data_IF_372669642725
#
_entry.id   IF_372669642725
#
_cell.length_a   1.000
_cell.length_b   1.000
_cell.length_c   1.000
_cell.angle_alpha   90.00
_cell.angle_beta   90.00
_cell.angle_gamma   90.00
#
_symmetry.space_group_name_H-M   'P 1'
#
loop_
_entity.id
_entity.type
_entity.pdbx_description
1 polymer ?
#
# COMPACT_ATOMS: atom_id res chain seq x y z
N UNK A 1 -15.85 29.15 -3.06
CA UNK A 1 -17.40 29.02 -4.11
C UNK A 1 -17.65 27.90 -3.55
N UNK A 2 -19.26 27.72 -3.71
CA UNK A 2 -20.10 26.49 -3.82
C UNK A 2 -21.34 27.17 -3.93
N UNK A 3 -21.71 25.59 -4.24
CA UNK A 3 -23.45 25.41 -4.39
C UNK A 3 -23.93 25.27 -3.18
N UNK A 4 -25.30 26.04 -3.11
CA UNK A 4 -25.81 26.11 -1.67
C UNK A 4 -25.75 24.83 -0.55
N UNK A 5 -25.84 23.73 -1.26
CA UNK A 5 -26.11 22.45 -0.68
C UNK A 5 -24.41 21.75 0.06
N UNK A 6 -23.44 22.47 -0.63
CA UNK A 6 -21.86 22.37 -0.21
C UNK A 6 -21.21 23.22 0.43
N UNK A 7 -22.22 24.59 1.08
CA UNK A 7 -21.91 25.57 1.74
C UNK A 7 -21.00 25.19 3.10
N UNK A 8 -21.62 24.12 3.83
CA UNK A 8 -21.15 24.04 5.43
C UNK A 8 -19.72 23.42 5.30
N UNK A 9 -19.62 22.16 4.06
CA UNK A 9 -18.13 21.62 4.03
C UNK A 9 -17.28 22.45 3.34
N UNK A 10 -17.28 23.43 2.48
CA UNK A 10 -17.05 24.30 2.05
C UNK A 10 -16.18 25.58 2.65
N UNK A 11 -17.25 25.47 3.46
CA UNK A 11 -16.18 26.49 4.79
C UNK A 11 -15.36 26.21 5.92
N UNK A 12 -15.77 24.21 5.92
CA UNK A 12 -14.96 23.36 6.80
C UNK A 12 -13.58 23.40 5.84
N UNK A 13 -13.66 22.75 4.90
CA UNK A 13 -12.71 22.20 3.97
C UNK A 13 -11.30 23.90 3.84
N UNK A 14 -12.26 24.75 3.82
CA UNK A 14 -11.35 26.57 3.55
C UNK A 14 -10.74 26.82 5.01
N UNK A 15 -11.29 26.42 5.69
CA UNK A 15 -10.97 26.33 7.03
C UNK A 15 -9.54 25.57 7.18
N UNK A 16 -9.79 24.39 7.17
CA UNK A 16 -8.74 23.60 7.12
C UNK A 16 -7.42 24.13 6.10
N UNK A 17 -7.87 23.72 4.82
CA UNK A 17 -6.77 24.62 4.14
C UNK A 17 -6.22 25.97 4.25
N UNK A 18 -6.43 26.86 5.35
CA UNK A 18 -5.93 28.02 5.37
C UNK A 18 -4.90 27.79 6.95
N UNK A 19 -5.06 26.62 7.41
CA UNK A 19 -3.91 26.23 8.93
C UNK A 19 -2.36 25.78 7.91
N UNK A 20 -1.52 26.39 9.40
CA UNK A 20 -0.25 25.42 8.49
C UNK A 20 -0.57 24.15 9.26
N UNK A 21 0.23 22.97 8.39
CA UNK A 21 -0.18 22.12 8.12
C UNK A 21 1.69 21.86 7.95
N UNK A 22 1.87 20.73 9.01
CA UNK A 22 3.06 19.69 9.12
C UNK A 22 3.24 18.66 7.40
N UNK A 23 4.31 18.75 6.40
CA UNK A 23 4.40 18.32 5.76
C UNK A 23 5.90 17.56 5.43
N UNK A 24 5.73 16.02 5.48
CA UNK A 24 6.76 15.25 5.44
C UNK A 24 7.65 15.58 4.83
N UNK A 25 9.27 16.21 5.36
CA UNK A 25 10.45 16.56 4.27
C UNK A 25 10.46 17.92 3.99
N UNK A 26 8.96 18.84 4.32
CA UNK A 26 8.91 19.76 3.48
C UNK A 26 8.83 20.73 5.65
N UNK A 27 8.67 20.43 6.69
CA UNK A 27 8.54 21.46 7.77
C UNK A 27 6.60 21.87 7.42
N UNK A 28 6.64 22.83 8.59
CA UNK A 28 5.42 23.42 8.57
C UNK A 28 5.09 24.85 7.46
N UNK A 29 3.99 24.15 6.39
CA UNK A 29 3.73 25.02 5.15
C UNK A 29 2.25 25.68 5.33
N UNK A 30 2.27 26.56 5.01
CA UNK A 30 0.85 27.68 4.54
C UNK A 30 0.89 27.66 2.87
N UNK A 31 -0.66 27.28 2.20
CA UNK A 31 -0.49 27.59 1.17
C UNK A 31 -0.55 28.60 0.54
N UNK A 32 -0.88 29.55 1.54
CA UNK A 32 -1.02 31.23 1.18
C UNK A 32 -2.42 31.31 0.45
N UNK A 33 -2.99 32.52 0.17
CA UNK A 33 -4.53 32.69 -0.45
C UNK A 33 -4.42 31.49 -1.21
N UNK A 34 -5.92 30.98 -1.26
CA UNK A 34 -6.21 30.11 -2.65
C UNK A 34 -7.39 30.25 -2.42
N UNK A 35 -8.05 29.46 -4.07
CA UNK A 35 -9.68 30.13 -3.96
C UNK A 35 -10.37 28.37 -4.08
N UNK A 36 -11.32 27.64 -2.66
CA UNK A 36 -11.92 26.37 -3.26
C UNK A 36 -12.92 26.69 -3.71
N UNK A 37 -13.29 25.66 -4.67
CA UNK A 37 -14.76 25.41 -5.21
C UNK A 37 -14.89 23.87 -5.02
N UNK A 38 -16.25 23.45 -4.60
CA UNK A 38 -16.68 22.53 -4.46
C UNK A 38 -17.48 22.58 -5.76
N UNK A 39 -17.84 21.50 -6.23
CA UNK A 39 -18.71 21.38 -7.31
C UNK A 39 -18.82 20.17 -7.07
N UNK A 40 -20.63 19.82 -7.67
CA UNK A 40 -21.52 18.68 -6.88
C UNK A 40 -21.56 17.83 -7.96
N UNK A 41 -21.01 17.55 -9.09
CA UNK A 41 -20.84 16.35 -10.08
C UNK A 41 -20.37 16.67 -10.92
N UNK A 42 -18.99 15.35 -11.72
CA UNK A 42 -17.99 15.53 -12.66
C UNK A 42 -18.44 16.94 -13.53
N UNK A 43 -19.77 16.84 -14.27
CA UNK A 43 -20.22 17.91 -15.16
C UNK A 43 -20.00 19.38 -15.12
N UNK A 44 -20.38 19.86 -13.57
CA UNK A 44 -19.68 20.88 -13.27
C UNK A 44 -18.16 21.27 -13.06
N UNK A 45 -17.67 20.08 -12.98
CA UNK A 45 -16.01 19.86 -12.82
C UNK A 45 -15.56 19.74 -14.37
N UNK A 46 -16.27 19.40 -15.19
CA UNK A 46 -15.34 19.31 -16.60
C UNK A 46 -15.85 20.60 -17.65
N UNK A 47 -16.98 21.61 -16.97
CA UNK A 47 -16.88 23.05 -17.28
C UNK A 47 -16.26 23.72 -17.19
N UNK A 48 -15.57 23.77 -15.41
CA UNK A 48 -14.71 24.64 -14.60
C UNK A 48 -13.47 24.50 -14.68
N UNK A 49 -13.18 23.17 -14.96
CA UNK A 49 -11.64 22.66 -15.38
C UNK A 49 -11.55 23.16 -17.00
N UNK A 50 -12.22 23.75 -17.60
CA UNK A 50 -12.04 23.82 -19.35
C UNK A 50 -11.01 22.46 -19.72
N UNK A 51 -11.69 21.50 -19.49
CA UNK A 51 -11.06 20.16 -20.14
C UNK A 51 -9.59 19.96 -19.56
N UNK A 52 -8.95 20.95 -18.95
CA UNK A 52 -7.62 20.69 -17.71
C UNK A 52 -7.62 19.62 -16.96
N UNK A 53 -8.48 18.91 -16.48
CA UNK A 53 -8.66 17.86 -15.78
C UNK A 53 -9.29 16.50 -16.30
N UNK A 54 -8.30 15.34 -16.13
CA UNK A 54 -9.03 14.06 -16.72
C UNK A 54 -10.72 14.03 -16.20
N UNK A 55 -11.39 13.19 -17.30
CA UNK A 55 -12.87 13.23 -16.55
C UNK A 55 -13.12 12.36 -15.07
N UNK A 56 -11.89 11.66 -15.37
CA UNK A 56 -12.00 10.95 -13.85
C UNK A 56 -11.57 11.54 -12.71
N UNK A 57 -10.89 12.34 -12.32
CA UNK A 57 -10.05 13.05 -11.69
C UNK A 57 -11.28 13.79 -10.97
N UNK A 58 -11.00 13.47 -9.35
CA UNK A 58 -11.71 14.10 -8.28
C UNK A 58 -11.60 15.31 -7.70
N UNK A 59 -10.35 16.00 -8.51
CA UNK A 59 -9.88 16.90 -8.02
C UNK A 59 -9.06 17.65 -9.15
N UNK A 60 -8.65 19.03 -9.26
CA UNK A 60 -7.99 19.59 -10.12
C UNK A 60 -7.42 20.83 -9.39
N UNK A 61 -6.18 20.84 -9.17
CA UNK A 61 -5.15 22.31 -8.90
C UNK A 61 -5.03 23.33 -10.11
N UNK A 62 -5.66 24.61 -10.22
CA UNK A 62 -5.06 25.14 -11.18
C UNK A 62 -4.27 26.14 -10.46
N UNK A 63 -2.83 26.17 -10.75
CA UNK A 63 -1.76 26.55 -10.43
C UNK A 63 -2.03 28.65 -10.65
N UNK A 64 -2.06 28.68 -11.84
CA UNK A 64 -1.91 30.11 -12.41
C UNK A 64 -3.35 31.03 -11.99
N UNK A 65 -4.15 30.18 -11.05
CA UNK A 65 -5.62 31.04 -10.80
C UNK A 65 -5.53 30.68 -9.53
N UNK A 66 -4.48 30.34 -8.63
CA UNK A 66 -4.87 30.07 -7.37
C UNK A 66 -5.87 29.03 -6.28
N UNK A 67 -6.16 28.40 -7.56
CA UNK A 67 -7.83 27.87 -7.40
C UNK A 67 -8.21 26.07 -7.45
N UNK A 68 -8.43 25.61 -6.47
CA UNK A 68 -8.63 23.89 -6.24
C UNK A 68 -9.70 23.81 -6.16
N UNK A 69 -10.25 23.00 -7.33
CA UNK A 69 -11.83 22.50 -7.84
C UNK A 69 -11.73 20.60 -7.08
N UNK A 70 -12.93 20.82 -6.23
CA UNK A 70 -13.14 19.25 -5.29
C UNK A 70 -14.52 19.76 -5.89
N UNK A 71 -14.80 17.64 -6.12
CA UNK A 71 -15.71 16.76 -6.58
C UNK A 71 -16.60 16.71 -5.21
N UNK A 72 -17.70 17.10 -4.98
CA UNK A 72 -18.58 16.60 -4.03
C UNK A 72 -19.05 15.32 -3.76
N UNK A 73 -19.21 14.25 -5.23
CA UNK A 73 -19.89 13.42 -5.56
C UNK A 73 -18.62 12.23 -5.76
N UNK A 74 -17.64 12.40 -5.62
CA UNK A 74 -16.34 11.69 -4.87
C UNK A 74 -15.89 11.46 -3.58
N UNK A 75 -15.41 10.24 -3.39
CA UNK A 75 -14.87 9.90 -2.18
C UNK A 75 -14.69 10.74 -1.37
N UNK A 76 -13.13 10.63 -0.17
CA UNK A 76 -12.92 11.74 1.19
C UNK A 76 -12.60 13.39 0.48
N UNK A 77 -13.64 13.93 0.24
CA UNK A 77 -12.76 15.13 0.54
C UNK A 77 -12.19 16.33 1.25
N UNK A 78 -12.12 15.65 2.47
CA UNK A 78 -10.40 16.09 3.07
C UNK A 78 -9.67 15.23 2.47
N UNK A 79 -9.44 14.42 2.66
CA UNK A 79 -8.18 13.45 1.75
C UNK A 79 -7.83 14.07 0.80
N UNK A 80 -8.48 14.30 0.03
CA UNK A 80 -8.66 14.95 -1.91
C UNK A 80 -8.12 16.18 -1.83
N UNK A 81 -8.36 16.79 -1.11
CA UNK A 81 -7.90 18.33 -0.27
C UNK A 81 -6.70 18.44 0.07
N UNK A 82 -6.64 17.21 0.83
CA UNK A 82 -4.72 17.48 1.31
C UNK A 82 -4.02 16.33 0.56
N UNK A 83 -4.19 16.04 -0.55
CA UNK A 83 -4.18 15.58 -1.55
C UNK A 83 -3.33 17.01 -2.64
N UNK A 84 -4.49 17.54 -3.33
CA UNK A 84 -3.72 18.89 -3.68
C UNK A 84 -2.75 19.84 -3.03
N UNK A 85 -3.55 20.24 -1.42
CA UNK A 85 -2.61 20.88 -0.72
C UNK A 85 -0.96 20.31 -0.71
N UNK A 86 -0.93 19.20 -0.79
CA UNK A 86 0.62 18.56 -0.58
C UNK A 86 1.33 18.75 -1.71
N UNK A 87 0.55 18.60 -3.09
CA UNK A 87 1.33 19.45 -4.43
C UNK A 87 1.72 21.14 -4.39
N UNK A 88 0.82 21.92 -4.19
CA UNK A 88 1.00 22.95 -3.33
C UNK A 88 2.29 23.26 -2.76
N UNK A 89 2.52 22.90 -1.88
CA UNK A 89 3.14 22.51 -0.75
C UNK A 89 5.21 21.91 -1.16
N UNK A 90 4.87 20.75 -1.82
CA UNK A 90 6.24 20.46 -2.93
C UNK A 90 6.29 21.62 -3.45
N UNK A 91 5.36 22.23 -4.49
CA UNK A 91 6.04 22.86 -5.52
C UNK A 91 6.35 24.48 -5.00
N UNK A 92 5.98 24.85 -3.93
CA UNK A 92 6.23 26.40 -2.78
C UNK A 92 8.10 25.40 -2.23
N UNK A 93 8.14 24.50 -2.22
CA UNK A 93 9.16 24.18 -1.62
C UNK A 93 10.56 23.82 -2.63
N UNK A 94 10.53 23.24 -3.34
CA UNK A 94 11.15 22.66 -4.86
C UNK A 94 11.02 23.76 -5.88
N UNK A 95 12.69 24.07 -6.04
CA UNK A 95 12.58 24.91 -7.00
C UNK A 95 12.81 24.38 -8.96
N UNK A 96 13.22 22.79 -8.87
CA UNK A 96 13.60 22.49 -9.69
C UNK A 96 12.10 21.68 -10.80
N UNK A 97 12.22 20.83 -11.46
CA UNK A 97 11.06 19.87 -12.40
C UNK A 97 11.10 18.65 -11.78
N UNK A 98 10.65 17.69 -10.79
CA UNK A 98 10.65 16.17 -10.19
C UNK A 98 9.75 15.90 -11.26
N UNK A 99 10.14 14.36 -11.46
CA UNK A 99 9.19 13.61 -12.35
C UNK A 99 7.79 13.30 -12.05
N UNK A 100 7.07 12.68 -12.34
CA UNK A 100 5.62 12.34 -12.05
C UNK A 100 5.36 11.79 -10.88
N UNK A 101 5.75 10.69 -11.20
CA UNK A 101 5.79 9.68 -10.17
C UNK A 101 5.87 10.16 -8.92
N UNK A 102 7.05 11.07 -8.85
CA UNK A 102 7.63 11.52 -7.58
C UNK A 102 6.69 12.76 -6.77
N UNK A 103 5.67 13.17 -7.85
CA UNK A 103 5.06 14.59 -7.43
C UNK A 103 3.59 13.91 -7.03
N UNK A 104 3.24 12.93 -7.70
CA UNK A 104 1.83 12.08 -7.37
C UNK A 104 2.59 11.61 -5.93
N UNK A 105 3.02 9.92 -6.24
CA UNK A 105 3.60 9.48 -4.74
C UNK A 105 3.51 10.46 -3.73
N UNK A 106 4.67 11.68 -3.93
CA UNK A 106 4.99 12.42 -2.53
C UNK A 106 3.04 12.88 -1.84
N UNK A 107 2.29 13.82 -2.76
CA UNK A 107 1.29 13.71 -2.81
C UNK A 107 0.19 12.87 -1.89
N UNK A 108 0.48 11.55 -2.51
CA UNK A 108 -0.57 10.65 -2.24
C UNK A 108 0.01 9.97 -0.63
N UNK A 109 1.58 10.02 -0.61
CA UNK A 109 1.82 9.29 0.77
C UNK A 109 1.69 10.40 1.81
N UNK A 110 1.76 12.11 1.77
CA UNK A 110 1.94 13.17 2.53
C UNK A 110 -0.13 12.94 2.91
N UNK A 111 -0.82 12.71 2.06
CA UNK A 111 -2.25 13.31 2.28
C UNK A 111 -2.74 11.85 3.23
N UNK A 112 -1.87 10.68 3.46
CA UNK A 112 -2.10 9.57 3.74
C UNK A 112 -2.96 8.87 3.46
N UNK A 113 -2.75 8.74 2.14
CA UNK A 113 -3.96 7.33 0.81
C UNK A 113 -3.12 5.72 0.92
N UNK A 114 -2.68 5.42 2.18
CA UNK A 114 -1.87 4.26 2.54
C UNK A 114 -2.59 3.03 1.95
N UNK A 115 -4.30 2.97 2.52
CA UNK A 115 -5.24 2.13 1.66
C UNK A 115 -4.96 1.67 0.69
N UNK A 116 -4.57 2.35 -0.54
CA UNK A 116 -3.84 2.13 -1.93
C UNK A 116 -3.02 1.11 -2.08
N UNK A 117 -2.07 1.22 -1.09
CA UNK A 117 -0.73 0.05 -0.58
C UNK A 117 -1.58 -1.04 -0.53
N UNK A 118 -2.49 -1.10 0.41
CA UNK A 118 -2.97 -2.40 0.37
C UNK A 118 -3.92 -3.06 -0.72
N UNK A 119 -4.84 -2.10 -1.23
CA UNK A 119 -5.30 -2.65 -2.35
C UNK A 119 -3.97 -2.93 -3.80
N UNK A 120 -3.24 -2.62 -3.81
CA UNK A 120 -1.74 -2.91 -4.67
C UNK A 120 -1.28 -4.47 -4.37
N UNK A 121 -1.19 -4.60 -2.97
CA UNK A 121 -0.50 -5.97 -2.46
C UNK A 121 -1.58 -7.11 -2.95
N UNK A 122 -2.72 -7.23 -2.74
CA UNK A 122 -3.82 -8.21 -3.12
C UNK A 122 -3.65 -7.99 -4.65
N UNK A 123 -3.12 -6.80 -5.73
CA UNK A 123 -3.03 -7.48 -7.02
C UNK A 123 -1.59 -7.62 -7.41
N UNK A 124 -0.56 -7.16 -6.85
CA UNK A 124 0.61 -7.77 -7.01
C UNK A 124 0.66 -9.32 -6.88
N UNK A 125 0.41 -9.57 -5.70
CA UNK A 125 -0.14 -11.40 -5.41
C UNK A 125 -0.18 -12.41 -6.58
N UNK A 126 -1.64 -11.36 -6.97
CA UNK A 126 -2.01 -12.40 -8.42
C UNK A 126 -1.80 -12.07 -9.49
N UNK A 127 -0.99 -10.89 -9.82
CA UNK A 127 -0.42 -10.52 -11.39
C UNK A 127 0.54 -10.90 -11.65
N UNK A 128 0.87 -11.55 -12.56
CA UNK A 128 1.83 -12.60 -13.40
C UNK A 128 2.67 -11.42 -14.31
N UNK A 129 2.03 -10.48 -14.50
CA UNK A 129 2.90 -9.46 -15.48
C UNK A 129 4.05 -8.40 -14.75
N UNK A 130 4.69 -8.16 -13.74
CA UNK A 130 5.39 -7.37 -12.82
C UNK A 130 5.47 -5.70 -12.72
N UNK A 131 6.28 -5.97 -12.05
CA UNK A 131 5.79 -4.03 -11.13
C UNK A 131 6.76 -3.04 -12.67
N UNK A 132 6.30 -2.49 -13.15
CA UNK A 132 6.61 -1.28 -14.03
C UNK A 132 7.92 -0.33 -13.68
N UNK A 133 8.55 -0.52 -14.40
CA UNK A 133 9.55 1.20 -14.53
C UNK A 133 9.21 2.22 -13.97
N UNK A 134 10.08 3.08 -13.39
CA UNK A 134 9.50 4.68 -13.33
C UNK A 134 8.87 5.32 -14.47
N UNK A 135 9.30 4.62 -15.31
CA UNK A 135 9.08 5.93 -17.00
C UNK A 135 7.60 5.24 -17.18
N UNK A 136 7.47 4.06 -17.66
CA UNK A 136 5.76 3.71 -17.53
C UNK A 136 5.14 3.65 -16.76
N UNK A 137 5.93 3.79 -15.15
CA UNK A 137 4.70 4.17 -14.28
C UNK A 137 4.33 5.72 -14.80
N UNK A 138 5.27 6.98 -15.01
CA UNK A 138 5.06 8.33 -15.57
C UNK A 138 4.15 7.98 -16.55
N UNK A 139 4.05 7.22 -17.37
CA UNK A 139 2.75 6.81 -18.49
C UNK A 139 1.22 6.50 -17.81
N UNK A 140 1.71 5.39 -17.10
CA UNK A 140 0.26 5.17 -16.36
C UNK A 140 -0.47 6.32 -15.33
N UNK A 141 0.05 7.07 -14.34
CA UNK A 141 -0.19 8.45 -13.75
C UNK A 141 -0.96 9.05 -15.09
N UNK A 142 -0.24 9.24 -16.35
CA UNK A 142 -1.37 9.88 -17.49
C UNK A 142 -2.34 9.31 -17.89
N UNK A 143 -2.89 8.10 -18.23
CA UNK A 143 -3.67 7.17 -18.39
C UNK A 143 -4.53 7.26 -17.92
N UNK A 144 -5.62 5.94 -18.09
CA UNK A 144 -7.03 6.19 -17.63
C UNK A 144 -7.51 5.48 -15.92
N UNK A 145 -8.70 6.15 -15.79
CA UNK A 145 -9.20 5.35 -14.55
C UNK A 145 -8.98 4.47 -13.89
N UNK A 146 -9.24 3.41 -14.56
CA UNK A 146 -8.98 1.81 -14.43
C UNK A 146 -7.50 1.75 -13.94
N UNK A 147 -6.74 2.06 -14.14
CA UNK A 147 -5.34 1.55 -13.90
C UNK A 147 -4.36 2.99 -12.71
N UNK A 148 -5.09 3.84 -12.52
CA UNK A 148 -4.74 5.36 -12.02
C UNK A 148 -4.21 4.37 -10.38
N UNK A 149 -5.63 3.86 -9.97
CA UNK A 149 -5.51 3.45 -8.56
C UNK A 149 -4.34 2.55 -8.13
N UNK A 150 -3.71 1.53 -8.90
CA UNK A 150 -2.52 0.68 -8.96
C UNK A 150 -1.33 1.75 -9.15
N UNK A 151 -1.37 2.78 -10.27
CA UNK A 151 -0.12 3.53 -10.57
C UNK A 151 0.01 4.57 -9.20
N UNK A 152 -0.80 5.35 -8.71
CA UNK A 152 -0.92 5.89 -7.32
C UNK A 152 -0.21 5.26 -6.54
N UNK A 153 -0.70 3.61 -6.18
CA UNK A 153 0.12 3.22 -5.15
C UNK A 153 1.47 2.72 -5.38
N UNK A 154 2.00 2.72 -6.91
CA UNK A 154 3.23 2.40 -6.72
C UNK A 154 3.96 3.62 -7.11
N UNK A 155 3.50 4.98 -6.88
CA UNK A 155 4.50 6.24 -6.91
C UNK A 155 4.15 5.93 -5.48
N UNK A 156 3.62 6.12 -4.65
CA UNK A 156 3.62 6.09 -2.69
C UNK A 156 4.51 5.00 -2.72
N UNK A 157 4.42 3.86 -3.07
CA UNK A 157 5.89 2.47 -2.56
C UNK A 157 6.84 3.32 -3.10
N UNK A 158 7.66 3.88 -4.43
CA UNK A 158 8.28 4.66 -4.65
C UNK A 158 8.72 5.70 -3.79
N UNK A 159 7.88 6.04 -3.53
CA UNK A 159 8.54 7.78 -2.60
C UNK A 159 9.01 7.18 -1.09
N UNK A 160 8.32 5.84 -0.61
CA UNK A 160 8.41 5.49 0.44
C UNK A 160 9.76 4.63 0.58
N UNK A 161 9.81 3.78 -0.61
CA UNK A 161 11.47 3.47 -0.59
C UNK A 161 12.35 4.20 -0.61
N UNK A 162 12.21 5.39 -1.01
CA UNK A 162 12.97 6.56 -1.35
C UNK A 162 13.40 7.06 -0.33
N UNK A 163 12.40 7.54 0.58
CA UNK A 163 12.32 7.90 2.38
C UNK A 163 12.96 6.84 3.29
N UNK A 164 13.20 5.95 3.11
CA UNK A 164 14.01 4.68 3.62
C UNK A 164 15.37 4.37 3.64
N UNK A 165 15.70 4.78 2.19
CA UNK A 165 17.11 4.92 1.39
C UNK A 165 17.54 5.60 1.98
N UNK A 166 17.46 7.35 1.82
CA UNK A 166 18.16 8.26 2.56
C UNK A 166 18.61 7.93 3.93
N UNK A 167 19.81 8.13 4.58
CA UNK A 167 20.32 8.20 5.67
C UNK A 167 19.40 8.24 7.21
N UNK A 168 18.68 9.35 6.77
CA UNK A 168 17.76 9.70 7.92
C UNK A 168 16.68 9.04 7.89
N UNK A 169 15.90 8.46 7.33
CA UNK A 169 15.21 7.55 6.39
C UNK A 169 13.81 8.32 6.65
N UNK A 170 14.08 9.41 6.09
CA UNK A 170 13.09 10.37 5.46
C UNK A 170 13.37 11.28 4.35
N UNK A 171 12.27 11.98 3.38
CA UNK A 171 12.56 12.38 2.51
C UNK A 171 13.36 14.62 2.68
N UNK A 172 13.76 14.10 4.14
CA UNK A 172 14.26 15.80 4.54
C UNK A 172 15.74 15.58 3.69
N UNK A 173 16.46 15.05 3.47
CA UNK A 173 17.46 15.39 2.53
C UNK A 173 17.85 15.58 1.21
N UNK A 174 16.53 15.13 0.77
CA UNK A 174 16.21 15.13 -0.71
C UNK A 174 15.67 16.26 -0.92
N UNK A 175 14.53 16.77 0.08
CA UNK A 175 13.56 17.53 -0.30
C UNK A 175 14.54 19.41 -0.02
N UNK A 176 15.89 19.39 0.69
CA UNK A 176 16.47 20.41 1.28
C UNK A 176 17.52 20.54 -0.18
N UNK A 177 18.02 19.42 -0.71
CA UNK A 177 18.82 20.01 -2.27
C UNK A 177 17.94 20.46 -3.54
N UNK A 178 16.67 19.69 -3.43
CA UNK A 178 15.67 19.88 -4.51
C UNK A 178 15.17 21.57 -4.09
N UNK A 179 15.05 21.98 -3.33
CA UNK A 179 15.00 23.48 -2.72
C UNK A 179 15.68 24.17 -2.51
N UNK A 180 17.04 23.98 -2.79
CA UNK A 180 18.75 24.32 -2.76
C UNK A 180 18.96 24.74 -4.89
N UNK A 181 17.76 23.69 -5.32
CA UNK A 181 18.03 23.86 -7.06
C UNK A 181 18.86 23.24 -7.27
N UNK A 182 19.08 21.62 -6.63
CA UNK A 182 19.70 20.27 -7.58
C UNK A 182 18.64 20.07 -8.18
N UNK A 183 19.21 19.70 -9.64
CA UNK A 183 18.46 18.74 -10.35
C UNK A 183 18.14 17.68 -9.24
N UNK A 184 16.90 17.26 -9.87
CA UNK A 184 16.42 15.76 -9.17
C UNK A 184 17.05 14.13 -9.33
N UNK A 185 17.99 14.28 -10.37
CA UNK A 185 18.71 12.89 -10.96
C UNK A 185 20.15 12.84 -9.75
N UNK A 186 20.53 14.77 -9.41
CA UNK A 186 21.53 14.67 -8.78
C UNK A 186 21.55 14.96 -6.98
N UNK A 187 20.19 15.10 -6.93
CA UNK A 187 20.00 15.19 -5.06
C UNK A 187 19.72 13.92 -4.97
N UNK A 188 19.06 12.77 -5.81
CA UNK A 188 18.35 11.65 -5.77
C UNK A 188 19.85 10.92 -5.28
N UNK A 189 20.90 10.76 -6.15
CA UNK A 189 22.34 10.43 -6.32
C UNK A 189 23.05 10.75 -4.73
N UNK A 190 22.90 12.07 -4.64
CA UNK A 190 23.35 12.42 -3.37
C UNK A 190 23.03 12.13 -1.92
N UNK A 191 21.85 11.66 -2.13
CA UNK A 191 21.17 11.38 -0.65
C UNK A 191 21.20 10.14 -0.80
N UNK A 192 21.11 9.14 -2.02
CA UNK A 192 20.88 7.79 -1.63
C UNK A 192 22.44 6.92 -2.21
N UNK A 193 23.03 7.85 -2.99
CA UNK A 193 23.97 6.94 -3.53
C UNK A 193 24.15 5.82 -4.83
N UNK A 194 22.20 6.24 -5.64
CA UNK A 194 21.85 5.67 -6.61
C UNK A 194 21.50 6.43 -7.60
N UNK A 195 21.82 6.42 -8.89
CA UNK A 195 21.36 6.96 -10.11
C UNK A 195 19.82 6.65 -10.34
N UNK A 196 19.18 7.47 -10.84
CA UNK A 196 17.87 7.28 -10.92
C UNK A 196 17.17 5.46 -11.63
N UNK A 197 18.21 4.96 -12.74
CA UNK A 197 18.20 4.07 -13.16
C UNK A 197 18.19 2.56 -12.36
N UNK A 198 19.11 3.06 -11.20
CA UNK A 198 19.44 2.21 -10.14
C UNK A 198 18.62 2.12 -9.16
N UNK A 199 18.21 3.59 -8.70
CA UNK A 199 17.14 3.19 -7.61
C UNK A 199 15.79 2.78 -8.48
N UNK A 200 15.71 2.57 -9.36
CA UNK A 200 13.99 1.52 -10.50
C UNK A 200 14.48 0.25 -9.97
N UNK A 201 15.45 -0.01 -10.53
CA UNK A 201 15.95 -1.32 -10.58
C UNK A 201 15.97 -1.84 -8.73
N UNK A 202 16.36 -1.06 -8.01
CA UNK A 202 16.23 -1.40 -6.61
C UNK A 202 15.04 -1.36 -6.28
N UNK A 203 14.32 -0.68 -6.25
CA UNK A 203 12.91 -0.47 -5.73
C UNK A 203 11.77 -1.86 -6.77
N UNK A 204 12.01 -2.14 -7.55
CA UNK A 204 11.13 -2.74 -8.46
C UNK A 204 11.47 -4.53 -7.40
N UNK A 205 13.08 -4.34 -7.38
CA UNK A 205 13.16 -5.76 -6.41
C UNK A 205 12.95 -5.68 -4.95
N UNK A 206 13.29 -4.61 -4.43
CA UNK A 206 12.57 -4.57 -2.96
C UNK A 206 10.84 -4.79 -2.59
N UNK A 207 9.97 -4.49 -3.84
CA UNK A 207 8.76 -4.45 -3.77
C UNK A 207 8.54 -5.81 -4.22
N UNK A 208 8.78 -6.69 -4.94
CA UNK A 208 8.59 -7.84 -5.63
C UNK A 208 9.19 -8.79 -4.49
N UNK A 209 10.38 -8.44 -3.55
CA UNK A 209 11.03 -9.44 -2.24
C UNK A 209 9.51 -9.19 -1.41
N UNK A 210 8.71 -7.89 -0.85
CA UNK A 210 8.01 -7.73 0.08
C UNK A 210 6.86 -8.12 -0.10
N UNK A 211 6.13 -8.28 -1.47
CA UNK A 211 4.95 -8.81 -1.47
C UNK A 211 5.17 -10.33 -1.88
N UNK A 212 6.52 -11.31 -2.67
CA UNK A 212 6.57 -12.42 -2.64
C UNK A 212 6.50 -13.07 -1.25
N UNK A 213 7.16 -12.44 0.01
CA UNK A 213 6.91 -12.49 0.96
C UNK A 213 5.31 -12.74 1.60
N UNK A 214 4.71 -12.10 1.34
CA UNK A 214 3.07 -11.79 1.68
C UNK A 214 2.63 -12.84 0.68
N UNK A 215 3.11 -13.25 -0.11
CA UNK A 215 2.24 -13.94 -0.89
C UNK A 215 2.94 -15.78 -0.67
N UNK A 216 3.87 -16.00 -0.05
CA UNK A 216 4.71 -16.95 0.02
C UNK A 216 3.63 -17.53 1.38
N UNK A 217 3.43 -16.59 2.71
CA UNK A 217 2.72 -16.95 3.88
C UNK A 217 1.26 -16.93 3.40
N UNK A 218 0.72 -16.23 2.69
CA UNK A 218 -0.43 -16.48 2.66
C UNK A 218 -1.13 -17.30 1.50
N UNK A 219 -0.18 -18.17 0.37
CA UNK A 219 -0.35 -19.14 0.16
C UNK A 219 -0.16 -20.18 0.77
N UNK A 220 0.51 -20.34 1.89
CA UNK A 220 0.47 -21.43 3.03
C UNK A 220 1.61 -22.13 2.75
N UNK A 221 2.98 -21.77 2.40
CA UNK A 221 4.35 -21.51 2.83
C UNK A 221 4.60 -22.04 3.89
N UNK A 222 4.17 -21.46 5.12
CA UNK A 222 3.84 -21.53 6.53
C UNK A 222 3.14 -22.76 7.02
N UNK A 223 2.49 -23.04 6.27
CA UNK A 223 1.33 -24.14 6.71
C UNK A 223 2.16 -25.41 6.51
N UNK A 224 2.74 -25.47 5.14
CA UNK A 224 3.66 -26.38 4.55
C UNK A 224 4.64 -26.40 6.07
N UNK A 225 5.76 -25.58 6.04
CA UNK A 225 6.75 -25.92 7.18
C UNK A 225 6.25 -26.60 8.72
N UNK A 226 5.24 -25.92 9.12
CA UNK A 226 4.39 -26.93 10.32
C UNK A 226 3.85 -28.00 9.60
N UNK A 227 3.33 -28.85 8.60
CA UNK A 227 2.87 -29.95 8.16
C UNK A 227 4.65 -30.96 8.05
N UNK A 228 5.57 -30.07 7.50
CA UNK A 228 6.95 -31.01 7.90
C UNK A 228 7.42 -30.94 9.11
N UNK A 229 7.31 -29.92 10.05
CA UNK A 229 7.96 -30.21 11.30
C UNK A 229 6.85 -31.09 12.04
N UNK A 230 5.37 -31.18 11.92
CA UNK A 230 4.46 -31.99 12.55
C UNK A 230 5.21 -33.74 12.23
N UNK A 231 6.02 -33.82 10.76
CA UNK A 231 5.89 -34.60 10.44
C UNK A 231 6.67 -35.32 10.65
N UNK A 232 7.98 -34.69 10.89
CA UNK A 232 9.27 -35.15 11.10
C UNK A 232 9.08 -34.94 12.79
N UNK A 233 8.36 -34.54 13.68
CA UNK A 233 8.05 -34.90 14.79
C UNK A 233 7.49 -35.87 15.03
N UNK A 234 6.62 -36.41 14.86
CA UNK A 234 5.68 -37.52 14.54
C UNK A 234 7.03 -38.72 14.38
N UNK A 235 7.50 -38.91 13.25
CA UNK A 235 8.49 -39.90 13.04
C UNK A 235 9.75 -39.60 14.13
N UNK A 236 10.22 -38.60 14.72
CA UNK A 236 11.40 -39.00 15.91
C UNK A 236 10.56 -39.95 17.15
N UNK A 237 9.26 -38.82 17.46
CA UNK A 237 8.89 -39.88 18.30
C UNK A 237 8.43 -40.95 18.31
N UNK A 238 7.96 -41.72 17.13
CA UNK A 238 7.36 -43.06 16.41
C UNK A 238 8.72 -43.88 16.61
N UNK A 239 9.89 -43.84 16.06
CA UNK A 239 11.20 -43.94 16.41
C UNK A 239 11.92 -44.03 17.89
N UNK A 240 11.68 -43.02 18.87
CA UNK A 240 11.82 -42.87 20.33
C UNK A 240 11.08 -44.31 21.29
N UNK A 241 9.68 -43.94 20.42
CA UNK A 241 8.78 -45.12 21.12
C UNK A 241 8.83 -46.71 20.67
N UNK A 242 9.46 -47.15 19.57
CA UNK A 242 9.64 -48.56 18.86
C UNK A 242 9.99 -49.05 20.27
N UNK A 243 11.50 -48.99 20.89
CA UNK A 243 11.59 -49.80 22.08
C UNK A 243 10.67 -49.75 23.27
N UNK A 244 10.20 -48.92 23.51
CA UNK A 244 8.80 -48.91 24.76
C UNK A 244 7.87 -49.81 24.14
N UNK A 245 7.67 -50.18 23.00
CA UNK A 245 6.39 -50.77 22.58
C UNK A 245 7.07 -52.57 22.64
N UNK A 246 8.23 -52.84 22.37
CA UNK A 246 8.64 -54.00 22.25
C UNK A 246 9.24 -54.31 23.82
N UNK A 247 9.41 -53.75 25.03
CA UNK A 247 8.84 -53.91 25.91
C UNK A 247 7.48 -54.13 26.55
N UNK A 248 6.82 -53.80 25.49
CA UNK A 248 5.09 -54.25 26.32
C UNK A 248 4.74 -55.37 26.05
N UNK A 249 5.69 -55.82 24.53
CA UNK A 249 4.87 -57.27 24.14
C UNK A 249 5.70 -58.45 25.15
N UNK A 250 6.92 -58.16 25.49
CA UNK A 250 7.46 -58.97 26.79
C UNK A 250 6.82 -59.65 27.59
N UNK A 251 5.42 -58.67 27.84
CA UNK A 251 4.47 -59.33 29.14
C UNK A 251 3.00 -60.05 28.77
N UNK A 252 3.16 -60.23 27.63
CA UNK A 252 1.68 -60.63 27.19
C UNK A 252 1.69 -61.90 26.62
N UNK A 253 1.78 -63.15 27.40
CA UNK A 253 1.58 -64.16 26.88
C UNK A 253 0.01 -64.49 27.89
N UNK A 254 -0.62 -64.43 25.91
CA UNK A 254 -2.53 -64.72 26.58
C UNK A 254 -2.25 -66.09 26.53
N UNK A 255 -2.66 -66.50 28.16
CA UNK A 255 -2.87 -68.17 28.47
C UNK A 255 -4.07 -68.30 27.94
N UNK A 256 -4.32 -69.71 27.13
CA UNK A 256 -5.57 -69.84 26.35
C UNK A 256 -6.95 -70.22 27.29
N UNK A 257 -8.20 -69.63 27.13
CA UNK A 257 -8.92 -69.86 27.56
C UNK A 257 -9.81 -71.47 28.18
N UNK A 258 -9.55 -71.40 29.23
CA UNK A 258 -10.02 -73.19 29.90
C UNK A 258 -11.42 -72.83 29.04
N UNK A 259 -11.73 -73.65 27.98
CA UNK A 259 -13.55 -74.08 27.60
C UNK A 259 -13.60 -75.19 28.70
N UNK A 260 -14.85 -74.46 29.55
CA UNK A 260 -15.66 -75.81 30.56
C UNK A 260 -16.86 -74.73 30.92
N UNK A 261 -17.45 -75.08 30.45
CA UNK A 261 -19.46 -75.12 30.69
C UNK A 261 -19.67 -75.09 32.42
N UNK A 262 -21.18 -74.81 32.78
CA UNK A 262 -22.55 -75.78 31.80
C UNK A 262 -23.58 -74.66 31.15
N UNK A 263 -23.92 -74.91 30.22
CA UNK A 263 -25.81 -75.00 29.88
C UNK A 263 -26.55 -74.84 31.13
N UNK A 264 -27.46 -73.83 31.18
CA UNK A 264 -28.68 -73.65 31.31
C UNK A 264 -29.64 -73.28 30.47
N UNK A 265 -30.29 -75.13 30.64
CA UNK A 265 -31.83 -75.16 29.68
C UNK A 265 -32.49 -73.87 30.12
N UNK A 266 -33.73 -73.36 28.74
CA UNK A 266 -34.72 -72.73 29.05
C UNK A 266 -35.48 -72.84 27.79
N UNK A 267 -36.07 -74.38 27.46
CA UNK A 267 -37.38 -74.78 27.09
C UNK A 267 -38.39 -73.44 27.53
N UNK A 268 -39.08 -73.10 27.25
CA UNK A 268 -40.86 -72.83 26.90
C UNK A 268 -40.88 -71.97 25.73
N UNK A 269 -41.39 -72.17 24.24
CA UNK A 269 -42.48 -71.35 23.67
C UNK A 269 -43.99 -71.60 24.10
N UNK A 270 -44.91 -70.84 23.74
CA UNK A 270 -46.03 -71.04 23.40
C UNK A 270 -46.05 -71.92 21.45
#
# INVERSE_FOLDING_TARGET
MSWPLQRDIALELARLAGKSTEWPGLGQRTPGPLQLIIVPDGRHFESLSSGRAPPWGAAVALPGARMILLRADQGDLYRTLRHELAHLALHQAVKVRVPLWFDEGYASWAAGEWDRLDALELNLAVVRGGVPDLRSLDGALRGSATTAGAAYALAISAVTELARRNPSGSLDPLMARLGSGDDFAAALLATTGLTVSQFDIEWRKALRRRYSLATWLLAGGGWGLLVISMWLWVRVRRKADLPRRAALDEGWEVAPELAGTPELDRRQEP
#
